data_IF_013532836852
#
_entry.id   IF_013532836852
#
_cell.length_a   1.000
_cell.length_b   1.000
_cell.length_c   1.000
_cell.angle_alpha   90.00
_cell.angle_beta   90.00
_cell.angle_gamma   90.00
#
_symmetry.space_group_name_H-M   'P 1'
#
loop_
_entity.id
_entity.type
_entity.pdbx_description
1 polymer ?
#
# COMPACT_ATOMS: atom_id res chain seq x y z
N UNK A 1 12.17 -15.69 13.78
CA UNK A 1 11.91 -16.75 12.40
C UNK A 1 10.21 -16.56 12.22
N UNK A 2 10.11 -15.71 11.26
CA UNK A 2 8.79 -15.21 10.52
C UNK A 2 8.98 -15.23 9.37
N UNK A 3 9.01 -16.47 8.47
CA UNK A 3 8.45 -17.06 6.89
C UNK A 3 7.97 -15.60 6.67
N UNK A 4 8.38 -14.84 5.92
CA UNK A 4 7.71 -13.81 4.55
C UNK A 4 6.77 -14.77 3.86
N UNK A 5 5.96 -15.16 3.74
CA UNK A 5 5.21 -15.71 3.01
C UNK A 5 5.44 -14.73 1.44
N UNK A 6 6.33 -15.11 0.92
CA UNK A 6 6.54 -14.35 -0.26
C UNK A 6 4.90 -14.83 -1.65
N UNK A 7 4.00 -13.57 -1.40
CA UNK A 7 3.06 -13.94 -1.84
C UNK A 7 3.16 -13.51 -3.48
N UNK A 8 3.32 -14.99 -4.24
CA UNK A 8 3.28 -14.27 -5.99
C UNK A 8 1.61 -13.82 -5.93
N UNK A 9 1.68 -12.33 -6.71
CA UNK A 9 0.85 -11.47 -6.91
C UNK A 9 0.24 -11.87 -8.12
N UNK A 10 1.31 -12.44 -8.80
CA UNK A 10 0.68 -12.40 -10.71
C UNK A 10 1.76 -12.56 -11.42
N UNK A 11 1.12 -13.46 -12.52
CA UNK A 11 2.21 -13.56 -13.73
C UNK A 11 1.79 -13.35 -14.81
N UNK A 12 2.08 -12.42 -15.83
CA UNK A 12 2.11 -11.71 -16.89
C UNK A 12 2.67 -12.12 -18.07
N UNK A 13 2.16 -13.40 -18.75
CA UNK A 13 3.25 -14.26 -19.47
C UNK A 13 4.42 -14.64 -19.03
N UNK A 14 5.55 -14.22 -19.32
CA UNK A 14 6.70 -14.86 -18.76
C UNK A 14 7.68 -14.04 -17.56
N UNK A 15 6.89 -12.35 -17.62
CA UNK A 15 6.87 -11.68 -15.94
C UNK A 15 5.92 -12.10 -14.44
N UNK A 16 6.90 -12.58 -13.83
CA UNK A 16 6.58 -12.35 -12.26
C UNK A 16 6.62 -11.40 -11.45
N UNK A 17 6.07 -11.26 -10.65
CA UNK A 17 5.67 -10.21 -9.50
C UNK A 17 5.27 -11.10 -8.27
N UNK A 18 6.41 -10.97 -7.13
CA UNK A 18 6.30 -11.55 -5.88
C UNK A 18 6.21 -10.28 -5.12
N UNK A 19 5.76 -10.21 -3.93
CA UNK A 19 5.27 -9.14 -2.61
C UNK A 19 6.11 -9.89 -1.58
N UNK A 20 7.48 -8.98 -1.51
CA UNK A 20 8.32 -9.50 -0.38
C UNK A 20 8.08 -9.24 0.91
N UNK A 21 7.62 -7.80 0.88
CA UNK A 21 7.28 -7.04 2.65
C UNK A 21 6.00 -6.33 2.14
N UNK A 22 5.50 -6.02 3.13
CA UNK A 22 4.70 -4.76 3.05
C UNK A 22 4.61 -3.97 4.78
N UNK A 23 4.66 -2.83 4.36
CA UNK A 23 4.05 -2.16 5.60
C UNK A 23 3.37 -1.24 5.81
N UNK A 24 2.06 -0.71 6.78
CA UNK A 24 1.09 0.22 7.19
C UNK A 24 0.21 -1.08 6.60
N UNK A 25 -1.32 -0.44 7.01
CA UNK A 25 -2.81 -1.22 6.73
C UNK A 25 -3.51 0.53 6.17
N UNK A 26 -4.81 0.29 5.87
CA UNK A 26 -5.43 1.05 6.02
C UNK A 26 -5.60 1.79 7.27
N UNK A 27 -5.68 1.24 8.30
CA UNK A 27 -5.73 1.61 9.75
C UNK A 27 -4.51 3.02 9.99
N UNK A 28 -3.11 2.55 9.60
CA UNK A 28 -2.25 3.29 9.42
C UNK A 28 -2.32 4.76 8.67
N UNK A 29 -3.19 5.01 7.43
CA UNK A 29 -3.66 5.82 6.62
C UNK A 29 -4.48 6.96 7.38
N UNK A 30 -5.76 5.96 7.67
CA UNK A 30 -6.56 6.62 8.97
C UNK A 30 -6.21 7.33 9.78
N UNK A 31 -5.13 6.78 10.58
CA UNK A 31 -4.34 7.32 12.05
C UNK A 31 -3.37 8.73 11.37
N UNK A 32 -2.64 8.18 10.30
CA UNK A 32 -1.65 9.39 9.61
C UNK A 32 -2.30 10.16 9.46
N UNK A 33 -3.99 10.62 8.84
CA UNK A 33 -4.90 11.65 8.48
C UNK A 33 -5.54 11.92 9.77
N UNK A 34 -5.40 11.63 10.70
CA UNK A 34 -6.49 12.04 12.20
C UNK A 34 -5.44 12.13 12.95
N UNK A 35 -4.10 12.50 12.90
CA UNK A 35 -3.04 13.16 13.57
C UNK A 35 -2.93 14.63 13.42
N UNK A 36 -3.48 14.69 12.59
CA UNK A 36 -3.91 16.53 12.42
C UNK A 36 -5.17 17.27 13.57
N UNK A 37 -5.75 15.77 13.89
CA UNK A 37 -7.13 16.01 15.20
C UNK A 37 -6.19 15.12 16.57
N UNK A 38 -5.10 15.13 16.90
CA UNK A 38 -5.32 14.30 18.11
C UNK A 38 -6.32 13.06 18.20
N UNK A 39 -6.33 12.36 17.60
CA UNK A 39 -6.78 11.18 17.71
C UNK A 39 -6.63 9.91 16.85
N UNK A 40 -6.59 8.82 18.16
CA UNK A 40 -5.86 7.47 17.01
C UNK A 40 -7.32 6.44 16.86
N UNK A 41 -6.99 5.66 16.06
CA UNK A 41 -8.14 4.74 16.16
C UNK A 41 -7.06 2.75 16.36
N UNK A 42 -7.41 2.59 17.83
CA UNK A 42 -6.58 1.21 17.56
C UNK A 42 -7.47 0.10 16.98
N UNK A 43 -8.59 0.32 16.34
CA UNK A 43 -9.61 -0.86 15.53
C UNK A 43 -9.96 -0.29 14.11
N UNK A 44 -10.26 -0.73 13.21
CA UNK A 44 -10.50 -0.42 11.96
C UNK A 44 -12.16 -0.37 11.74
N UNK A 45 -13.18 1.13 11.55
CA UNK A 45 -14.26 1.11 11.71
C UNK A 45 -14.80 1.03 10.27
N UNK A 46 -14.80 0.07 9.73
CA UNK A 46 -15.48 -0.06 7.94
C UNK A 46 -16.25 0.90 7.34
N UNK A 47 -17.49 1.16 8.29
CA UNK A 47 -18.15 2.15 8.03
C UNK A 47 -17.35 3.79 7.90
N UNK A 48 -16.74 4.38 8.85
CA UNK A 48 -16.49 5.36 8.79
C UNK A 48 -14.83 5.80 8.52
N UNK A 49 -13.98 4.67 8.10
CA UNK A 49 -12.70 4.80 7.91
C UNK A 49 -12.37 5.10 6.63
N UNK A 50 -13.44 3.80 6.06
CA UNK A 50 -13.71 3.60 4.40
C UNK A 50 -14.39 4.97 3.76
N UNK A 51 -15.33 5.63 4.69
CA UNK A 51 -15.73 7.00 4.12
C UNK A 51 -14.33 7.95 3.87
N UNK A 52 -13.61 8.04 5.18
CA UNK A 52 -12.36 9.29 5.16
C UNK A 52 -11.62 8.69 4.15
N UNK A 53 -11.29 7.05 4.30
CA UNK A 53 -10.06 6.97 2.99
C UNK A 53 -10.79 7.22 1.61
N UNK A 54 -12.07 7.32 1.29
CA UNK A 54 -12.67 7.87 -0.27
C UNK A 54 -12.55 9.04 -0.46
N UNK A 55 -12.90 10.12 1.37
CA UNK A 55 -13.17 11.29 0.96
C UNK A 55 -11.29 11.43 0.77
N UNK A 56 -10.23 11.30 1.39
CA UNK A 56 -8.67 11.76 1.22
C UNK A 56 -8.73 11.49 -0.51
N UNK A 57 -8.94 10.28 -0.87
CA UNK A 57 -9.23 10.03 -2.38
C UNK A 57 -9.12 11.18 -2.98
N UNK A 58 -10.74 10.70 -3.05
CA UNK A 58 -11.19 12.23 -3.89
C UNK A 58 -11.01 13.63 -3.70
N UNK A 59 -10.12 14.00 -3.08
CA UNK A 59 -9.88 15.19 -2.58
C UNK A 59 -8.01 15.53 -3.33
N UNK A 60 -7.62 14.58 -3.75
CA UNK A 60 -6.15 14.44 -3.70
C UNK A 60 -5.28 14.53 -2.30
N UNK A 61 -5.55 14.22 -1.12
CA UNK A 61 -5.09 14.29 -0.30
C UNK A 61 -4.05 12.41 -0.08
N UNK A 62 -2.80 12.73 -0.33
CA UNK A 62 -2.25 11.89 -0.83
C UNK A 62 -1.21 11.65 0.12
N UNK A 63 -1.05 12.75 1.42
CA UNK A 63 0.36 12.81 1.92
C UNK A 63 0.09 11.47 3.41
N UNK A 64 -1.44 11.22 3.63
CA UNK A 64 -1.13 9.76 4.60
C UNK A 64 -1.34 8.40 3.81
N UNK A 65 -1.77 8.85 2.61
CA UNK A 65 -1.01 7.55 2.25
C UNK A 65 0.25 6.84 0.92
N UNK A 66 1.28 8.33 1.60
CA UNK A 66 2.68 7.63 1.41
C UNK A 66 2.82 7.17 2.92
N UNK A 67 2.50 6.85 3.81
CA UNK A 67 3.20 6.34 5.14
C UNK A 67 3.33 4.58 4.79
N UNK A 68 2.67 3.84 4.14
CA UNK A 68 2.86 3.13 3.94
C UNK A 68 3.87 2.15 2.56
N UNK A 69 4.28 1.61 2.57
CA UNK A 69 5.48 0.71 1.86
C UNK A 69 5.09 -0.46 1.40
N UNK A 70 5.70 -1.07 0.22
CA UNK A 70 5.49 -2.31 -0.19
C UNK A 70 6.52 -2.78 -1.21
N UNK A 71 7.33 -3.70 -0.66
CA UNK A 71 8.06 -4.28 -1.46
C UNK A 71 8.09 -5.30 -2.54
N UNK A 72 8.46 -5.37 -4.08
CA UNK A 72 8.59 -6.11 -4.69
C UNK A 72 9.66 -7.05 -5.44
N UNK A 73 9.35 -8.24 -5.30
CA UNK A 73 10.44 -8.85 -6.48
C UNK A 73 9.90 -8.55 -7.67
N UNK A 74 10.35 -8.34 -8.50
CA UNK A 74 9.90 -8.11 -10.81
C UNK A 74 10.64 -8.96 -11.54
N UNK A 75 10.64 -9.92 -11.62
CA UNK A 75 10.85 -10.64 -12.82
C UNK A 75 10.41 -9.73 -14.03
N UNK A 76 11.20 -9.35 -14.88
CA UNK A 76 10.75 -8.99 -16.18
C UNK A 76 11.56 -8.71 -17.55
N UNK A 77 11.48 -8.83 -18.56
CA UNK A 77 12.10 -8.33 -19.75
C UNK A 77 12.35 -7.03 -20.06
N UNK A 78 13.45 -6.68 -20.14
CA UNK A 78 14.41 -5.37 -19.86
C UNK A 78 14.04 -4.34 -20.57
N UNK A 79 12.79 -4.21 -21.79
CA UNK A 79 12.13 -3.44 -22.43
C UNK A 79 11.00 -3.31 -21.07
N UNK A 80 10.47 -3.65 -20.87
CA UNK A 80 9.52 -3.54 -19.41
C UNK A 80 10.27 -2.95 -18.01
N UNK A 81 11.34 -3.40 -17.86
CA UNK A 81 11.80 -2.95 -17.05
C UNK A 81 12.16 -1.40 -17.08
N UNK A 82 12.52 -1.27 -17.89
CA UNK A 82 13.13 0.00 -18.31
C UNK A 82 12.14 1.10 -18.59
N UNK A 83 11.11 0.53 -18.26
CA UNK A 83 9.73 1.92 -18.19
C UNK A 83 9.47 1.80 -16.37
N UNK A 84 9.41 0.67 -15.60
CA UNK A 84 9.48 1.08 -14.59
C UNK A 84 10.14 2.10 -13.99
N UNK A 85 11.39 2.15 -14.11
CA UNK A 85 12.40 3.09 -13.37
C UNK A 85 12.27 4.66 -13.85
N UNK A 86 10.74 4.94 -14.81
CA UNK A 86 10.77 5.98 -14.83
C UNK A 86 10.16 7.00 -14.51
#
# INVERSE_FOLDING_TARGET
MAITSNMAIGKIGLMIVTLIDHMGSDLSVVNAARVSFAKIHESFDEDKDTKLINYLAKHDHWSPFGHGSLQFHIQAPVFVARQLVK
#
